data_IF_467872509189
#
_entry.id   IF_467872509189
#
_cell.length_a   1.000
_cell.length_b   1.000
_cell.length_c   1.000
_cell.angle_alpha   90.00
_cell.angle_beta   90.00
_cell.angle_gamma   90.00
#
_symmetry.space_group_name_H-M   'P 1'
#
loop_
_entity.id
_entity.type
_entity.pdbx_description
1 polymer ?
#
# COMPACT_ATOMS: atom_id res chain seq x y z
N UNK A 1 -52.90 20.64 4.32
CA UNK A 1 -52.20 18.92 4.24
C UNK A 1 -51.04 18.84 3.15
N UNK A 2 -51.54 18.65 1.84
CA UNK A 2 -51.07 18.59 0.42
C UNK A 2 -49.42 18.67 0.19
N UNK A 3 -49.35 20.22 0.72
CA UNK A 3 -47.79 20.83 0.82
C UNK A 3 -47.22 20.03 1.45
N UNK A 4 -47.19 19.47 3.03
CA UNK A 4 -46.41 18.97 3.61
C UNK A 4 -46.21 18.04 3.34
N UNK A 5 -47.35 16.72 2.62
CA UNK A 5 -46.84 15.31 2.02
C UNK A 5 -46.19 15.67 0.85
N UNK A 6 -45.94 16.62 0.42
CA UNK A 6 -44.95 16.85 -1.48
C UNK A 6 -43.68 16.95 -0.93
N UNK A 7 -43.39 17.83 0.18
CA UNK A 7 -42.01 18.47 0.72
C UNK A 7 -41.68 17.27 1.72
N UNK A 8 -42.69 16.13 2.50
CA UNK A 8 -42.29 15.17 2.92
C UNK A 8 -41.59 13.80 1.59
N UNK A 9 -42.49 13.95 0.61
CA UNK A 9 -42.05 12.94 -0.20
C UNK A 9 -40.77 13.18 -1.26
N UNK A 10 -40.43 14.55 -1.35
CA UNK A 10 -39.23 15.29 -1.63
C UNK A 10 -38.13 14.66 -1.25
N UNK A 11 -38.35 15.34 0.17
CA UNK A 11 -37.53 14.69 1.38
C UNK A 11 -36.68 12.93 1.43
N UNK A 12 -38.25 12.48 1.23
CA UNK A 12 -37.29 10.48 1.68
C UNK A 12 -36.88 10.10 0.44
N UNK A 13 -37.42 11.02 -1.22
CA UNK A 13 -36.54 10.38 -2.39
C UNK A 13 -35.14 10.89 -2.14
N UNK A 14 -35.02 12.14 -1.80
CA UNK A 14 -33.28 12.63 -1.91
C UNK A 14 -32.59 11.65 -0.48
N UNK A 15 -33.30 11.64 0.42
CA UNK A 15 -32.36 10.77 1.04
C UNK A 15 -32.43 9.23 0.56
N UNK A 16 -33.26 8.23 0.16
CA UNK A 16 -33.17 7.45 -0.33
C UNK A 16 -31.91 7.59 -2.14
N UNK A 17 -31.89 8.55 -2.58
CA UNK A 17 -30.62 8.74 -3.72
C UNK A 17 -29.60 8.71 -3.27
N UNK A 18 -29.40 9.83 -1.92
CA UNK A 18 -28.00 9.83 -1.27
C UNK A 18 -27.67 8.34 -0.63
N UNK A 19 -28.38 7.61 -0.06
CA UNK A 19 -28.14 6.26 0.31
C UNK A 19 -27.84 5.71 -0.83
N UNK A 20 -28.60 5.38 -2.19
CA UNK A 20 -28.61 4.81 -3.15
C UNK A 20 -26.63 5.01 -4.06
N UNK A 21 -26.77 6.32 -3.61
CA UNK A 21 -25.01 7.10 -4.42
C UNK A 21 -24.04 6.32 -3.80
N UNK A 22 -24.02 6.69 -2.18
CA UNK A 22 -23.14 6.08 -1.00
C UNK A 22 -22.88 4.33 -1.68
N UNK A 23 -24.14 3.77 -1.56
CA UNK A 23 -24.06 2.06 -1.45
C UNK A 23 -23.50 1.90 -2.83
N UNK A 24 -23.68 2.68 -4.49
CA UNK A 24 -22.71 2.16 -5.70
C UNK A 24 -21.63 2.53 -5.75
N UNK A 25 -21.29 3.56 -4.81
CA UNK A 25 -19.65 4.09 -4.89
C UNK A 25 -18.66 3.45 -4.01
N UNK A 26 -19.43 2.71 -3.05
CA UNK A 26 -19.17 1.48 -2.25
C UNK A 26 -18.69 0.13 -2.83
N UNK A 27 -19.63 0.12 -3.62
CA UNK A 27 -19.84 -1.16 -4.35
C UNK A 27 -18.66 -1.14 -5.65
N UNK A 28 -18.80 -0.03 -6.42
CA UNK A 28 -17.18 0.17 -7.37
C UNK A 28 -15.93 0.60 -6.71
N UNK A 29 -15.98 1.04 -5.58
CA UNK A 29 -14.62 1.05 -4.61
C UNK A 29 -14.34 -0.33 -4.68
N UNK A 30 -14.88 -1.68 -4.14
CA UNK A 30 -14.26 -2.81 -3.67
C UNK A 30 -14.42 -3.65 -5.26
N UNK A 31 -15.35 -3.49 -6.52
CA UNK A 31 -14.93 -4.08 -7.21
C UNK A 31 -14.04 -3.57 -8.29
N UNK A 32 -13.49 -2.15 -7.86
CA UNK A 32 -12.55 -1.63 -8.87
C UNK A 32 -10.84 -1.89 -8.38
N UNK A 33 -11.16 -1.70 -7.13
CA UNK A 33 -10.09 -1.59 -6.17
C UNK A 33 -9.90 -3.15 -5.06
N UNK A 34 -10.56 -3.61 -4.63
CA UNK A 34 -10.85 -4.85 -4.25
C UNK A 34 -10.94 -4.55 -2.98
N UNK A 35 -11.58 -5.56 -1.81
CA UNK A 35 -11.12 -5.34 -0.53
C UNK A 35 -9.82 -5.29 0.05
N UNK A 36 -8.95 -5.73 -0.92
CA UNK A 36 -7.00 -6.28 -0.89
C UNK A 36 -6.20 -4.69 -1.66
N UNK A 37 -6.74 -3.96 -1.85
CA UNK A 37 -6.04 -3.09 -2.53
C UNK A 37 -5.66 -2.69 -0.91
N UNK A 38 -6.02 -2.16 -0.37
CA UNK A 38 -5.38 -1.52 1.28
C UNK A 38 -4.68 -2.46 1.36
N UNK A 39 -4.77 -3.73 2.01
CA UNK A 39 -4.03 -4.62 2.18
C UNK A 39 -2.57 -4.92 1.43
N UNK A 40 -3.02 -4.98 -0.02
CA UNK A 40 -1.94 -5.44 -0.99
C UNK A 40 -0.96 -3.97 -0.66
N UNK A 41 -1.57 -2.71 -1.02
CA UNK A 41 -0.55 -1.75 -0.66
C UNK A 41 -0.03 -1.79 0.85
N UNK A 42 -0.69 -2.13 1.46
CA UNK A 42 0.34 -1.90 2.90
C UNK A 42 1.62 -3.01 3.37
N UNK A 43 1.03 -4.90 2.56
CA UNK A 43 1.99 -5.63 2.41
C UNK A 43 3.63 -4.96 1.64
N UNK A 44 2.84 -4.19 0.53
CA UNK A 44 4.44 -4.13 -0.55
C UNK A 44 5.25 -2.49 -0.12
N UNK A 45 4.43 -2.19 0.96
CA UNK A 45 5.06 -0.94 1.69
C UNK A 45 5.78 -1.69 2.80
N UNK A 46 5.59 -2.66 3.49
CA UNK A 46 6.30 -3.31 4.83
C UNK A 46 7.39 -4.02 3.97
N UNK A 47 7.00 -5.03 2.46
CA UNK A 47 7.92 -5.26 2.24
C UNK A 47 9.02 -4.40 0.67
N UNK A 48 9.50 -3.11 0.77
CA UNK A 48 9.78 -1.99 0.68
C UNK A 48 10.34 -1.77 1.56
N UNK A 49 10.12 -1.62 2.80
CA UNK A 49 11.45 -1.33 4.08
C UNK A 49 12.05 -1.98 4.45
N UNK A 50 11.53 -3.79 4.20
CA UNK A 50 12.33 -4.66 4.30
C UNK A 50 13.62 -4.34 3.18
N UNK A 51 13.47 -4.49 2.36
CA UNK A 51 14.33 -4.60 1.28
C UNK A 51 15.38 -3.55 1.19
N UNK A 52 14.86 -2.00 1.50
CA UNK A 52 15.87 -1.05 2.01
C UNK A 52 16.85 -1.16 2.90
N UNK A 53 16.19 -1.81 3.81
CA UNK A 53 16.90 -2.20 5.13
C UNK A 53 17.70 -3.53 4.92
N UNK A 54 17.49 -4.48 3.97
CA UNK A 54 18.55 -5.35 3.26
C UNK A 54 19.51 -4.83 2.72
N UNK A 55 19.22 -4.42 1.25
CA UNK A 55 20.43 -3.32 0.30
C UNK A 55 21.73 -3.14 1.24
N UNK A 56 21.09 -2.31 2.38
CA UNK A 56 22.08 -1.30 3.59
C UNK A 56 22.77 -2.66 4.15
N UNK A 57 22.01 -3.51 4.40
CA UNK A 57 22.40 -4.68 5.26
C UNK A 57 24.06 -5.50 4.28
N UNK A 58 23.21 -5.65 3.10
CA UNK A 58 24.08 -6.58 2.16
C UNK A 58 25.62 -5.06 1.78
N UNK A 59 25.27 -4.08 1.42
CA UNK A 59 26.46 -3.03 1.22
C UNK A 59 27.63 -2.99 2.27
N UNK A 60 27.07 -3.01 3.40
CA UNK A 60 28.13 -3.30 4.73
C UNK A 60 28.83 -4.44 4.58
N UNK A 61 28.01 -5.58 4.00
CA UNK A 61 28.59 -6.90 4.32
C UNK A 61 29.14 -7.04 3.09
N UNK A 62 29.59 -6.39 1.85
CA UNK A 62 29.95 -6.62 0.66
C UNK A 62 31.15 -5.47 0.79
N UNK A 63 30.92 -4.23 1.70
CA UNK A 63 32.58 -3.68 2.04
C UNK A 63 33.13 -4.58 3.15
N UNK A 64 32.54 -5.32 4.15
CA UNK A 64 33.39 -5.85 4.84
C UNK A 64 34.23 -7.17 3.75
N UNK A 65 33.62 -7.85 3.73
CA UNK A 65 34.62 -8.70 2.68
C UNK A 65 35.03 -8.41 1.92
N UNK A 66 35.24 -7.42 1.29
CA UNK A 66 36.41 -6.82 0.11
C UNK A 66 37.30 -6.44 0.65
N UNK A 67 37.53 -6.31 2.13
CA UNK A 67 38.70 -5.67 2.53
C UNK A 67 39.39 -6.68 2.79
N UNK A 68 38.79 -7.80 3.76
CA UNK A 68 38.99 -9.23 4.32
C UNK A 68 39.75 -9.93 2.98
N UNK A 69 38.92 -10.22 1.43
CA UNK A 69 39.53 -10.24 0.40
C UNK A 69 40.97 -9.58 0.45
N UNK A 70 41.13 -8.57 0.08
CA UNK A 70 42.03 -7.76 0.15
C UNK A 70 43.29 -8.06 1.30
N UNK A 71 43.14 -7.74 1.74
CA UNK A 71 44.17 -8.59 3.70
C UNK A 71 44.74 -9.75 3.33
N UNK A 72 43.99 -10.40 2.88
CA UNK A 72 44.10 -11.99 2.42
C UNK A 72 44.68 -12.14 1.27
N UNK A 73 44.83 -11.25 0.07
CA UNK A 73 44.91 -11.43 -1.14
C UNK A 73 46.99 -10.47 -0.41
N UNK A 74 47.14 -9.45 0.13
CA UNK A 74 48.32 -8.68 0.40
C UNK A 74 49.04 -10.23 0.92
N UNK A 75 48.80 -10.95 1.81
CA UNK A 75 49.34 -12.09 2.69
C UNK A 75 50.06 -13.11 1.49
N UNK A 76 49.57 -13.58 0.66
CA UNK A 76 49.57 -14.43 -0.38
C UNK A 76 50.86 -13.70 -1.58
N UNK A 77 52.26 -14.70 -1.05
CA UNK A 77 53.35 -14.82 -1.42
C UNK A 77 53.05 -14.25 -3.31
N UNK A 78 53.58 -12.94 -3.56
CA UNK A 78 53.86 -12.72 -5.26
C UNK A 78 54.32 -13.93 -6.04
N UNK A 79 53.87 -14.52 -7.01
CA UNK A 79 54.34 -15.33 -8.09
C UNK A 79 55.77 -14.84 -8.35
#
# INVERSE_FOLDING_TARGET
MKIKSEKARFAIVSIVSVIFTLFLAYHFAILLFGANSFIAYDSLKNKKVYLESEISRLQRENARLQKEYFELKNLEPEE
#
